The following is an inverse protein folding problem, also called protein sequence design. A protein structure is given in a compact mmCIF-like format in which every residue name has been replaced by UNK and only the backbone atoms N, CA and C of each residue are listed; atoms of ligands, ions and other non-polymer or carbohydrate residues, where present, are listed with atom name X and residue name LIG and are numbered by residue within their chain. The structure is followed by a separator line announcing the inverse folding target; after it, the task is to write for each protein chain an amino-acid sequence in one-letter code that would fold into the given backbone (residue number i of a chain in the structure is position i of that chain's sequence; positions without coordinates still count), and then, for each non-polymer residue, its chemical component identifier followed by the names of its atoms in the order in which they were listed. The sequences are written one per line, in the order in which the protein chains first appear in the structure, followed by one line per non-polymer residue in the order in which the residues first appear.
data_IF_530929545122
#
_entry.id   IF_530929545122
#
_cell.length_a   1.000
_cell.length_b   1.000
_cell.length_c   1.000
_cell.angle_alpha   90.00
_cell.angle_beta   90.00
_cell.angle_gamma   90.00
#
_symmetry.space_group_name_H-M   'P 1'
#
loop_
_entity.id
_entity.type
_entity.pdbx_description
1 polymer ?
#
# COMPACT_ATOMS: atom_id res chain seq x y z
N UNK A 1 -44.92 51.86 8.53
CA UNK A 1 -45.70 51.15 9.54
C UNK A 1 -45.14 50.07 10.00
N UNK A 2 -45.63 49.34 11.09
CA UNK A 2 -44.78 48.11 11.97
C UNK A 2 -45.47 46.84 11.88
N UNK A 3 -44.53 46.39 12.06
CA UNK A 3 -44.84 44.93 12.86
C UNK A 3 -45.78 43.64 12.48
N UNK A 4 -45.06 42.54 12.86
CA UNK A 4 -46.13 41.27 12.53
C UNK A 4 -45.37 40.00 12.13
N UNK A 5 -44.40 39.57 13.22
CA UNK A 5 -44.27 38.97 14.24
C UNK A 5 -44.95 36.79 14.14
N UNK A 6 -43.81 36.18 13.69
CA UNK A 6 -43.93 34.56 14.03
C UNK A 6 -44.52 33.91 13.13
N UNK A 7 -43.83 32.57 12.85
CA UNK A 7 -43.47 31.17 13.86
C UNK A 7 -42.96 30.24 12.27
N UNK A 8 -41.97 29.99 12.89
CA UNK A 8 -41.23 28.15 12.84
C UNK A 8 -42.37 26.88 13.09
N UNK A 9 -42.26 25.84 11.79
CA UNK A 9 -42.49 24.79 12.46
C UNK A 9 -41.67 23.65 11.14
N UNK A 10 -40.83 22.07 11.45
CA UNK A 10 -40.32 21.76 10.40
C UNK A 10 -41.35 20.98 9.29
N UNK A 11 -40.69 19.99 8.69
CA UNK A 11 -40.91 19.18 7.67
C UNK A 11 -40.24 18.47 6.67
N UNK A 12 -38.95 17.83 7.09
CA UNK A 12 -38.80 17.45 5.33
C UNK A 12 -38.85 15.74 5.76
N UNK A 13 -39.58 15.40 4.06
CA UNK A 13 -38.66 13.91 3.97
C UNK A 13 -38.75 13.81 2.58
N UNK A 14 -37.70 13.51 1.89
CA UNK A 14 -37.30 12.66 0.82
C UNK A 14 -37.95 12.45 -0.42
N UNK A 15 -37.23 12.76 -1.75
CA UNK A 15 -37.44 11.80 -2.70
C UNK A 15 -36.13 12.12 -4.17
N UNK A 16 -35.30 11.64 -4.52
CA UNK A 16 -35.07 11.38 -5.78
C UNK A 16 -34.43 12.01 -6.74
N UNK A 17 -33.15 11.91 -6.66
CA UNK A 17 -31.92 12.32 -7.81
C UNK A 17 -31.02 10.93 -8.06
N UNK A 18 -31.83 10.15 -9.08
CA UNK A 18 -30.63 9.26 -10.01
C UNK A 18 -29.78 9.76 -10.24
N UNK A 19 -28.38 9.60 -10.56
CA UNK A 19 -27.04 10.51 -10.97
C UNK A 19 -26.66 8.77 -11.47
N UNK A 20 -26.54 8.67 -12.41
CA UNK A 20 -26.18 7.68 -13.44
C UNK A 20 -24.32 7.79 -13.23
N UNK A 21 -24.12 6.44 -13.14
CA UNK A 21 -22.40 6.04 -12.18
C UNK A 21 -21.39 5.43 -13.77
N UNK A 22 -21.87 6.22 -14.47
CA UNK A 22 -20.32 5.34 -15.25
C UNK A 22 -19.19 6.42 -14.88
N UNK A 23 -18.47 5.15 -15.14
CA UNK A 23 -16.63 5.75 -14.66
C UNK A 23 -15.99 5.23 -15.83
N UNK A 24 -15.32 6.57 -16.57
CA UNK A 24 -14.44 6.84 -17.72
C UNK A 24 -13.55 7.37 -17.20
N UNK A 25 -12.23 6.55 -17.17
CA UNK A 25 -11.06 6.77 -16.92
C UNK A 25 -10.82 8.38 -16.85
N UNK A 26 -9.77 8.16 -15.80
CA UNK A 26 -8.73 9.18 -15.42
C UNK A 26 -8.62 9.71 -14.00
N UNK A 27 -8.11 9.49 -12.94
CA UNK A 27 -7.34 9.89 -12.49
C UNK A 27 -6.38 9.12 -11.04
N UNK A 28 -5.14 8.60 -11.06
CA UNK A 28 -4.52 7.37 -9.94
C UNK A 28 -4.06 8.58 -9.06
N UNK A 29 -4.70 9.08 -8.73
CA UNK A 29 -4.47 10.44 -7.36
C UNK A 29 -5.76 9.89 -6.61
N UNK A 30 -6.61 9.42 -7.24
CA UNK A 30 -7.68 9.03 -6.02
C UNK A 30 -7.59 7.86 -5.52
N UNK A 31 -6.60 6.29 -5.87
CA UNK A 31 -6.48 4.78 -4.86
C UNK A 31 -5.83 5.62 -3.69
N UNK A 32 -4.84 6.55 -3.54
CA UNK A 32 -3.84 7.03 -2.52
C UNK A 32 -4.70 7.54 -1.00
N UNK A 33 -5.83 8.09 -1.49
CA UNK A 33 -6.50 8.92 -0.24
C UNK A 33 -7.43 7.76 0.53
N UNK A 34 -7.50 6.63 -0.35
CA UNK A 34 -8.61 5.63 0.44
C UNK A 34 -7.66 5.73 1.99
N UNK A 35 -6.56 5.50 1.91
CA UNK A 35 -5.27 4.79 2.98
C UNK A 35 -4.53 5.64 3.71
N UNK A 36 -5.02 6.95 3.99
CA UNK A 36 -4.12 8.31 4.79
C UNK A 36 -5.17 9.09 5.39
N UNK A 37 -6.18 9.41 5.27
CA UNK A 37 -6.88 10.51 6.16
C UNK A 37 -8.49 10.41 6.32
N UNK A 38 -8.59 10.69 7.90
CA UNK A 38 -9.71 10.82 8.12
C UNK A 38 -9.30 12.04 9.38
N UNK A 39 -9.31 13.42 8.94
CA UNK A 39 -9.76 14.17 11.10
C UNK A 39 -11.60 14.51 10.57
N UNK A 40 -11.96 13.54 11.19
CA UNK A 40 -13.04 13.60 12.01
C UNK A 40 -13.54 14.54 12.48
N UNK A 41 -13.87 15.32 12.30
CA UNK A 41 -14.52 16.49 13.09
C UNK A 41 -13.81 17.25 14.05
N UNK A 42 -13.15 18.53 13.37
CA UNK A 42 -13.48 19.48 12.74
C UNK A 42 -14.48 19.13 11.98
N UNK A 43 -14.27 18.43 10.63
CA UNK A 43 -14.92 17.86 9.80
C UNK A 43 -14.46 18.73 8.24
N UNK A 44 -12.99 19.89 8.52
CA UNK A 44 -12.99 20.83 7.34
C UNK A 44 -11.44 20.01 6.99
N UNK A 45 -10.79 20.43 5.97
CA UNK A 45 -9.79 20.18 5.11
C UNK A 45 -8.85 21.38 5.35
N UNK A 46 -7.68 21.36 4.81
CA UNK A 46 -6.57 22.20 3.98
C UNK A 46 -5.22 21.97 4.91
N UNK A 47 -4.06 22.44 4.12
CA UNK A 47 -4.22 23.08 3.04
C UNK A 47 -2.76 22.56 1.84
N UNK A 48 -2.64 22.15 0.94
CA UNK A 48 -1.80 22.52 -0.31
C UNK A 48 -0.75 23.40 -0.26
N UNK A 49 -1.16 24.53 -0.05
CA UNK A 49 0.01 25.78 0.15
C UNK A 49 1.65 25.46 0.49
N UNK A 50 1.80 24.48 0.93
CA UNK A 50 3.40 24.22 1.29
C UNK A 50 4.09 23.67 0.06
N UNK A 51 3.52 23.31 -1.20
CA UNK A 51 4.26 22.27 -2.38
C UNK A 51 4.07 23.29 -3.49
N UNK A 52 3.26 24.40 -3.48
CA UNK A 52 3.18 25.70 -4.37
C UNK A 52 4.85 26.05 -4.29
N UNK A 53 5.83 25.95 -3.59
CA UNK A 53 7.32 26.39 -3.94
C UNK A 53 8.16 26.08 -4.53
N UNK A 54 7.93 24.69 -5.12
CA UNK A 54 9.29 24.18 -5.87
C UNK A 54 8.69 23.58 -7.54
N UNK A 55 8.01 23.81 -7.78
CA UNK A 55 8.36 24.24 -9.89
C UNK A 55 8.99 25.67 -10.02
N UNK A 56 10.12 25.63 -10.32
CA UNK A 56 10.71 26.97 -10.24
C UNK A 56 12.15 26.57 -10.19
N UNK A 57 12.54 26.95 -11.25
CA UNK A 57 14.18 26.75 -12.00
C UNK A 57 14.77 25.29 -12.31
N UNK A 58 14.46 25.15 -13.54
CA UNK A 58 15.38 24.15 -14.38
C UNK A 58 15.98 25.57 -14.92
N UNK A 59 17.52 25.61 -14.25
CA UNK A 59 18.78 26.63 -15.02
C UNK A 59 19.55 26.10 -14.65
N UNK A 60 20.37 25.85 -15.16
CA UNK A 60 21.76 25.41 -15.05
C UNK A 60 23.10 26.50 -14.42
N UNK A 61 23.51 26.06 -13.68
CA UNK A 61 25.16 26.62 -13.02
C UNK A 61 25.52 25.57 -12.80
N UNK A 62 26.66 25.06 -13.83
CA UNK A 62 28.05 24.57 -13.77
C UNK A 62 28.47 24.97 -11.88
N UNK A 63 28.84 24.33 -10.86
CA UNK A 63 30.81 24.18 -10.18
C UNK A 63 30.57 23.13 -9.37
N UNK A 64 31.77 22.63 -9.86
CA UNK A 64 32.47 22.01 -9.08
C UNK A 64 32.23 20.31 -8.50
N UNK A 65 32.82 18.91 -9.33
CA UNK A 65 33.19 17.87 -8.66
C UNK A 65 33.37 18.14 -7.08
N UNK A 66 32.32 17.42 -7.00
CA UNK A 66 32.59 16.70 -5.56
C UNK A 66 32.68 15.65 -5.36
N UNK A 67 34.15 14.89 -5.72
CA UNK A 67 34.83 13.53 -5.79
C UNK A 67 35.36 13.04 -3.89
N UNK A 68 33.89 12.83 -3.81
CA UNK A 68 34.69 12.35 -2.08
C UNK A 68 33.44 11.71 -1.27
N UNK A 69 31.69 12.23 -1.99
CA UNK A 69 30.87 11.74 -1.32
C UNK A 69 30.54 10.72 -1.44
N UNK A 70 30.03 9.47 -0.36
CA UNK A 70 29.88 7.90 -0.83
C UNK A 70 28.98 7.89 -1.80
N UNK A 71 28.22 7.17 -2.36
CA UNK A 71 27.25 6.93 -3.10
C UNK A 71 26.66 6.78 -2.31
N UNK A 72 24.76 7.13 -2.34
CA UNK A 72 24.31 6.64 -1.14
C UNK A 72 23.63 5.62 -1.64
N UNK A 73 23.91 4.61 -0.50
CA UNK A 73 23.29 3.41 -0.26
C UNK A 73 22.18 3.15 -1.50
N UNK A 74 21.72 1.96 -2.22
CA UNK A 74 20.55 1.75 -2.87
C UNK A 74 19.70 1.07 -2.24
N UNK A 75 18.78 0.84 -2.25
CA UNK A 75 17.62 0.76 -1.68
C UNK A 75 17.83 -1.17 -1.53
N UNK A 76 18.15 -1.68 -2.10
CA UNK A 76 18.73 -3.21 -2.63
C UNK A 76 19.93 -3.20 -1.20
N UNK A 77 21.19 -2.99 -1.42
CA UNK A 77 21.95 -2.62 -0.50
C UNK A 77 21.07 -2.64 1.04
N UNK A 78 20.66 -2.00 1.13
CA UNK A 78 19.84 -0.83 2.31
C UNK A 78 19.25 -2.33 3.01
N UNK A 79 18.08 -3.02 2.00
CA UNK A 79 17.52 -4.20 2.17
C UNK A 79 18.26 -5.23 2.97
N UNK A 80 19.43 -5.29 2.79
CA UNK A 80 20.48 -6.79 2.56
C UNK A 80 21.28 -6.03 4.37
N UNK A 81 21.23 -4.97 4.74
CA UNK A 81 21.76 -4.65 6.28
C UNK A 81 20.90 -4.99 7.13
N UNK A 82 21.62 -4.92 8.64
CA UNK A 82 20.75 -5.41 9.66
C UNK A 82 20.29 -4.06 10.24
N UNK A 83 19.32 -4.40 11.40
CA UNK A 83 18.59 -3.71 11.41
C UNK A 83 17.39 -4.05 12.82
N UNK A 84 17.00 -2.87 13.04
CA UNK A 84 15.49 -3.00 14.34
C UNK A 84 14.22 -3.14 13.31
N UNK A 85 13.33 -4.29 13.62
CA UNK A 85 11.87 -3.67 13.99
C UNK A 85 11.33 -2.26 14.46
N UNK A 86 10.76 -1.30 13.80
CA UNK A 86 10.17 -0.17 14.32
C UNK A 86 9.14 -0.37 13.89
N UNK A 87 7.96 1.29 14.48
CA UNK A 87 6.48 1.07 14.27
C UNK A 87 5.88 0.43 14.64
N UNK A 88 4.29 0.57 13.81
CA UNK A 88 3.51 -0.01 14.54
C UNK A 88 2.90 -0.14 15.33
N UNK A 89 2.75 1.03 15.93
CA UNK A 89 1.76 1.44 17.42
C UNK A 89 0.57 1.50 17.31
N UNK A 90 0.43 1.88 16.09
CA UNK A 90 -0.72 2.85 15.52
C UNK A 90 -1.67 1.86 14.68
N UNK A 91 -1.10 1.10 13.95
CA UNK A 91 -1.62 -0.58 13.29
C UNK A 91 -3.05 -1.55 13.86
N UNK A 92 -3.94 -1.69 13.31
CA UNK A 92 -4.96 -1.95 13.85
C UNK A 92 -4.91 -3.23 14.56
N UNK A 93 -5.36 -3.65 15.63
CA UNK A 93 -5.78 -4.96 15.99
C UNK A 93 -6.51 -5.59 14.79
N UNK A 94 -6.16 -7.26 14.54
CA UNK A 94 -6.86 -7.39 13.38
C UNK A 94 -7.77 -8.72 14.30
N UNK A 95 -9.09 -8.62 14.73
CA UNK A 95 -9.98 -9.88 15.03
C UNK A 95 -11.06 -10.44 14.27
N UNK A 96 -11.11 -9.76 12.21
CA UNK A 96 -11.53 -10.72 11.72
C UNK A 96 -11.00 -10.86 10.59
N UNK A 97 -11.38 -10.67 8.87
CA UNK A 97 -11.24 -10.27 8.29
C UNK A 97 -9.78 -9.38 7.95
N UNK A 98 -8.65 -9.96 7.35
CA UNK A 98 -7.26 -8.92 7.39
C UNK A 98 -7.30 -8.28 5.99
N UNK A 99 -6.82 -9.14 4.82
CA UNK A 99 -6.73 -8.46 4.06
C UNK A 99 -8.10 -8.13 3.00
N UNK A 100 -7.68 -7.05 2.50
CA UNK A 100 -8.88 -6.10 2.06
C UNK A 100 -9.01 -6.41 0.48
N UNK A 101 -9.69 -5.53 -0.73
CA UNK A 101 -10.09 -5.21 -1.73
C UNK A 101 -10.28 -6.63 -2.48
N UNK A 102 -10.26 -6.55 -4.09
CA UNK A 102 -10.59 -7.86 -4.70
C UNK A 102 -9.57 -8.55 -4.38
N UNK A 103 -10.16 -10.00 -3.76
CA UNK A 103 -9.89 -11.49 -3.56
C UNK A 103 -8.81 -11.26 -2.36
N UNK A 104 -9.10 -10.38 -1.76
CA UNK A 104 -7.39 -10.33 -0.36
C UNK A 104 -6.01 -9.34 -1.10
N UNK A 105 -6.45 -8.62 -2.12
CA UNK A 105 -5.17 -8.23 -3.06
C UNK A 105 -4.17 -7.18 -2.01
N UNK A 106 -4.64 -6.60 -0.83
CA UNK A 106 -3.95 -5.32 0.07
C UNK A 106 -4.47 -5.49 1.31
N UNK A 107 -2.93 -5.37 2.49
CA UNK A 107 -3.75 -5.15 3.56
C UNK A 107 -1.94 -4.12 3.88
N UNK A 108 -2.70 -3.94 5.87
CA UNK A 108 -1.09 -3.74 6.31
C UNK A 108 -0.69 -4.38 7.35
N UNK A 109 0.26 -3.91 7.87
CA UNK A 109 1.08 -5.20 8.95
C UNK A 109 -0.24 -4.99 10.11
N UNK A 110 -0.85 -6.20 10.64
CA UNK A 110 -1.57 -6.14 11.92
C UNK A 110 -0.81 -5.64 13.14
N UNK A 111 -1.56 -5.35 13.74
CA UNK A 111 -0.92 -4.40 15.21
C UNK A 111 -0.55 -5.45 15.70
N UNK A 112 -1.35 -6.96 16.09
CA UNK A 112 -0.74 -7.76 16.93
C UNK A 112 0.74 -8.53 16.66
N UNK A 113 0.75 -8.65 15.43
CA UNK A 113 2.19 -8.82 14.89
C UNK A 113 3.05 -7.90 14.69
N UNK A 114 2.84 -6.47 14.73
CA UNK A 114 4.12 -5.47 14.46
C UNK A 114 4.50 -5.78 16.05
N UNK A 115 3.49 -5.57 17.23
CA UNK A 115 3.93 -5.78 18.50
C UNK A 115 4.86 -7.01 19.09
N UNK A 116 4.65 -8.33 18.27
CA UNK A 116 5.92 -9.61 18.29
C UNK A 116 7.39 -8.99 17.86
N UNK A 117 6.93 -7.89 16.69
CA UNK A 117 8.04 -8.19 15.61
C UNK A 117 9.08 -6.97 16.37
N UNK A 118 8.79 -6.19 16.91
CA UNK A 118 8.77 -4.91 17.56
C UNK A 118 10.10 -4.46 17.88
N UNK A 119 11.14 -3.97 17.70
CA UNK A 119 12.53 -4.33 19.17
C UNK A 119 13.22 -5.46 18.13
N UNK A 120 12.73 -6.29 17.47
CA UNK A 120 14.00 -7.66 17.17
C UNK A 120 14.61 -6.87 16.76
N UNK A 121 15.86 -7.37 16.71
CA UNK A 121 17.23 -7.47 15.37
C UNK A 121 16.94 -8.33 14.37
N UNK A 122 17.66 -7.79 12.87
CA UNK A 122 17.24 -8.12 11.81
C UNK A 122 18.32 -8.26 11.28
N UNK A 123 18.63 -9.52 10.47
CA UNK A 123 19.56 -9.40 9.81
C UNK A 123 19.98 -8.73 8.19
N UNK A 124 18.24 -8.73 7.63
CA UNK A 124 18.04 -8.50 6.52
C UNK A 124 16.82 -8.18 6.31
N UNK A 125 15.95 -7.66 5.60
CA UNK A 125 14.63 -7.30 4.91
C UNK A 125 14.33 -9.07 4.29
N UNK A 126 15.08 -9.72 4.38
CA UNK A 126 14.26 -11.33 3.48
C UNK A 126 14.40 -11.96 5.37
N UNK A 127 15.15 -11.88 6.29
CA UNK A 127 15.03 -12.27 7.31
C UNK A 127 13.62 -11.72 8.09
N UNK A 128 13.34 -10.04 7.63
CA UNK A 128 12.09 -9.57 8.15
C UNK A 128 11.16 -10.51 8.03
N UNK A 129 10.38 -10.30 6.34
CA UNK A 129 9.76 -11.23 5.78
C UNK A 129 9.59 -12.57 6.57
N UNK A 130 10.76 -13.36 6.82
CA UNK A 130 10.49 -14.74 7.32
C UNK A 130 9.67 -14.45 8.76
N UNK A 131 10.73 -14.01 9.47
CA UNK A 131 9.94 -13.61 10.57
C UNK A 131 8.49 -12.88 11.01
N UNK A 132 8.00 -12.11 10.13
CA UNK A 132 6.99 -11.87 9.33
C UNK A 132 5.60 -12.90 9.55
N UNK A 133 5.87 -14.12 8.69
CA UNK A 133 4.89 -14.94 8.20
C UNK A 133 5.02 -15.97 9.46
N UNK A 134 5.93 -16.26 9.81
CA UNK A 134 5.82 -16.87 10.91
C UNK A 134 5.09 -16.62 11.84
N UNK A 135 4.89 -15.24 12.25
CA UNK A 135 4.44 -14.46 13.37
C UNK A 135 2.87 -14.63 13.09
N UNK A 136 2.63 -14.15 11.22
CA UNK A 136 1.18 -14.56 11.06
C UNK A 136 0.79 -15.97 11.15
N UNK A 137 1.62 -16.77 10.80
CA UNK A 137 1.22 -18.28 11.23
C UNK A 137 0.70 -18.72 12.34
N UNK A 138 1.43 -18.37 13.54
CA UNK A 138 1.42 -18.30 15.03
C UNK A 138 0.08 -17.75 15.44
N UNK A 139 -0.36 -16.74 14.65
CA UNK A 139 -1.49 -16.21 15.25
C UNK A 139 -2.83 -16.41 14.95
N UNK A 140 -3.69 -17.51 15.85
CA UNK A 140 -5.02 -18.30 15.34
C UNK A 140 -6.09 -17.61 14.20
N UNK A 141 -6.08 -16.02 14.66
CA UNK A 141 -6.85 -15.26 14.17
C UNK A 141 -6.67 -14.99 12.99
N UNK A 142 -5.66 -15.08 12.68
CA UNK A 142 -4.37 -14.71 11.17
C UNK A 142 -4.31 -15.66 10.21
N UNK A 143 -3.91 -16.76 10.83
CA UNK A 143 -3.32 -18.32 10.20
C UNK A 143 -4.62 -18.83 9.58
N UNK A 144 -5.89 -18.69 10.26
CA UNK A 144 -6.96 -19.22 10.01
C UNK A 144 -7.95 -18.36 8.61
N UNK A 145 -7.26 -17.55 8.13
CA UNK A 145 -7.70 -16.71 6.70
C UNK A 145 -7.26 -17.64 5.89
N UNK A 146 -6.03 -17.83 5.67
CA UNK A 146 -4.95 -18.93 4.88
C UNK A 146 -5.62 -20.36 5.04
N UNK A 147 -5.47 -20.89 3.26
CA UNK A 147 -5.40 -22.72 3.64
C UNK A 147 -4.46 -23.52 4.16
N UNK A 148 -4.61 -24.65 4.25
CA UNK A 148 -3.98 -25.24 5.08
C UNK A 148 -2.57 -25.49 4.49
N UNK A 149 -2.03 -25.31 3.33
CA UNK A 149 -0.72 -25.14 2.64
C UNK A 149 -0.11 -23.98 2.81
N UNK A 150 -1.15 -22.76 2.65
CA UNK A 150 -0.28 -21.40 3.14
C UNK A 150 0.19 -21.17 4.19
N UNK A 151 -0.95 -21.84 5.36
CA UNK A 151 -0.73 -22.39 6.85
C UNK A 151 0.91 -22.65 6.82
N UNK A 152 0.84 -23.47 6.23
CA UNK A 152 2.59 -24.86 6.13
C UNK A 152 3.76 -23.63 5.99
N UNK A 153 3.71 -23.23 4.51
CA UNK A 153 4.42 -22.62 4.11
C UNK A 153 4.56 -21.37 5.31
N UNK A 154 4.16 -20.23 5.76
CA UNK A 154 4.36 -19.76 6.52
C UNK A 154 4.63 -19.99 8.22
N UNK A 155 4.39 -21.22 8.30
CA UNK A 155 5.32 -21.53 9.40
C UNK A 155 6.72 -21.99 9.38
N UNK A 156 7.11 -22.04 8.03
CA UNK A 156 8.29 -22.18 7.51
C UNK A 156 9.13 -21.12 7.00
N UNK A 157 8.56 -19.53 7.67
CA UNK A 157 8.77 -18.42 7.21
C UNK A 157 8.31 -18.02 5.65
N UNK A 158 7.94 -18.49 4.81
CA UNK A 158 7.24 -18.64 3.51
C UNK A 158 7.00 -17.54 3.19
N UNK A 159 6.27 -16.44 2.86
CA UNK A 159 4.68 -15.89 2.12
C UNK A 159 4.04 -16.84 1.65
N UNK A 160 2.73 -16.91 1.82
CA UNK A 160 1.59 -17.71 1.38
C UNK A 160 1.60 -17.31 -0.48
N UNK A 161 0.69 -18.46 -0.79
CA UNK A 161 0.59 -18.13 -2.27
C UNK A 161 -0.70 -17.18 -2.38
N UNK A 162 -0.48 -16.37 -3.77
CA UNK A 162 -2.49 -15.35 -3.57
C UNK A 162 -3.22 -16.56 -4.60
N UNK A 163 -3.90 -16.31 -4.96
CA UNK A 163 -4.92 -16.67 -5.81
C UNK A 163 -4.17 -16.68 -7.46
N UNK A 164 -4.85 -17.44 -8.15
CA UNK A 164 -4.70 -17.56 -9.85
C UNK A 164 -4.49 -16.16 -10.35
N UNK A 165 -6.08 -15.69 -9.91
CA UNK A 165 -5.99 -14.24 -10.48
C UNK A 165 -5.34 -13.20 -10.52
N UNK A 166 -4.78 -13.16 -9.05
CA UNK A 166 -4.04 -12.21 -8.63
C UNK A 166 -2.34 -12.19 -8.67
N UNK A 167 -2.11 -13.41 -9.41
CA UNK A 167 -0.19 -13.69 -9.93
C UNK A 167 -0.45 -12.83 -11.06
N UNK A 168 1.11 -12.69 -11.17
CA UNK A 168 1.29 -11.23 -12.11
C UNK A 168 2.49 -12.10 -12.88
N UNK A 169 2.98 -11.59 -14.39
CA UNK A 169 4.09 -12.85 -14.83
C UNK A 169 5.23 -11.42 -15.02
N UNK A 170 5.14 -10.23 -14.54
CA UNK A 170 6.12 -9.46 -14.43
C UNK A 170 7.31 -9.48 -13.41
N UNK A 171 6.88 -10.67 -12.26
CA UNK A 171 8.12 -10.89 -11.31
C UNK A 171 8.08 -11.99 -11.64
N UNK A 172 9.09 -12.85 -12.37
CA UNK A 172 9.75 -13.79 -12.50
C UNK A 172 9.30 -15.18 -11.28
N UNK A 173 8.89 -16.41 -11.75
CA UNK A 173 9.22 -17.33 -10.96
C UNK A 173 7.95 -17.41 -9.70
N UNK A 174 8.45 -17.46 -8.47
CA UNK A 174 7.57 -17.73 -7.11
C UNK A 174 6.94 -16.65 -6.78
N UNK A 175 8.06 -15.31 -7.35
CA UNK A 175 7.62 -13.83 -6.78
C UNK A 175 6.59 -13.47 -7.50
N UNK A 176 6.04 -14.05 -8.72
CA UNK A 176 4.93 -13.31 -9.47
C UNK A 176 3.68 -14.38 -8.78
N UNK A 177 3.90 -15.45 -7.89
CA UNK A 177 2.58 -15.96 -7.21
C UNK A 177 2.80 -16.03 -5.91
N UNK A 178 3.22 -15.03 -5.08
CA UNK A 178 3.15 -14.63 -3.43
C UNK A 178 2.88 -13.71 -2.81
N UNK A 179 2.23 -13.44 -2.15
CA UNK A 179 2.19 -12.38 -1.01
C UNK A 179 3.74 -11.32 -1.45
N UNK A 180 3.85 -9.95 -1.28
CA UNK A 180 5.19 -9.30 -1.19
C UNK A 180 4.80 -8.35 -0.16
N UNK A 181 6.03 -7.95 0.81
CA UNK A 181 5.48 -7.21 1.58
C UNK A 181 6.80 -5.36 0.89
N UNK A 182 5.41 -4.56 0.55
CA UNK A 182 6.23 -3.59 -0.21
C UNK A 182 6.01 -2.36 1.01
N UNK A 183 7.51 -1.07 0.22
CA UNK A 183 7.56 -0.23 1.21
C UNK A 183 6.57 1.06 1.00
N UNK A 184 5.84 1.70 1.33
CA UNK A 184 4.64 2.10 0.45
C UNK A 184 6.01 4.21 0.80
N UNK A 185 6.37 4.10 1.45
CA UNK A 185 7.41 5.25 1.04
C UNK A 185 8.67 4.26 0.93
N UNK A 186 9.31 4.64 -0.74
CA UNK A 186 10.73 4.10 -0.83
C UNK A 186 11.61 4.11 -0.06
N UNK A 187 12.72 3.18 0.16
CA UNK A 187 14.12 3.26 0.50
C UNK A 187 14.54 4.49 0.46
N UNK A 188 15.15 4.15 -1.00
CA UNK A 188 15.48 5.17 -1.71
C UNK A 188 15.26 6.78 -1.70
N UNK A 189 14.15 7.12 -1.19
CA UNK A 189 13.49 8.66 -0.95
C UNK A 189 13.49 8.33 1.21
N UNK A 190 14.16 7.58 2.00
CA UNK A 190 14.34 7.49 3.09
C UNK A 190 13.11 6.83 3.72
N UNK A 191 12.45 6.58 2.69
CA UNK A 191 11.80 5.39 3.45
C UNK A 191 12.21 4.51 4.70
N UNK A 192 11.83 4.16 6.26
CA UNK A 192 12.40 3.10 7.02
C UNK A 192 12.17 1.67 6.32
N UNK A 193 13.35 0.61 6.44
CA UNK A 193 13.45 -0.68 5.53
C UNK A 193 12.62 -1.44 6.93
N UNK A 194 12.57 -1.34 7.83
CA UNK A 194 12.10 -1.93 8.72
C UNK A 194 10.44 -1.74 9.78
N UNK A 195 10.31 -0.01 9.39
CA UNK A 195 9.18 0.36 9.70
C UNK A 195 7.95 0.07 9.31
N UNK A 196 7.52 -0.99 10.39
CA UNK A 196 5.87 -1.65 10.28
C UNK A 196 4.82 -0.31 9.24
N UNK A 197 5.08 0.72 10.01
CA UNK A 197 4.28 1.26 9.60
C UNK A 197 4.25 1.82 7.72
N UNK A 198 5.47 1.93 7.30
CA UNK A 198 5.99 1.90 6.25
C UNK A 198 6.02 0.55 5.01
N UNK A 199 5.21 -0.28 5.39
CA UNK A 199 5.08 -1.54 4.93
C UNK A 199 3.52 -2.54 4.90
N UNK A 200 3.40 -2.68 3.57
CA UNK A 200 1.86 -3.23 3.14
C UNK A 200 2.39 -4.09 2.97
N UNK A 201 1.18 -5.48 2.50
CA UNK A 201 1.09 -6.74 2.47
C UNK A 201 0.39 -6.46 0.99
N UNK A 202 1.25 -7.18 -0.22
CA UNK A 202 -0.06 -6.82 -1.38
C UNK A 202 0.43 -8.07 -2.48
N UNK A 203 -0.65 -8.35 -3.18
CA UNK A 203 -0.61 -9.09 -4.32
C UNK A 203 0.76 -9.12 -5.80
N UNK A 204 0.96 -9.81 -6.06
CA UNK A 204 1.80 -9.57 -7.49
C UNK A 204 1.10 -8.64 -8.41
N UNK A 205 -0.02 -8.90 -8.70
CA UNK A 205 -1.03 -8.22 -9.45
C UNK A 205 -1.17 -6.86 -8.94
N UNK A 206 -1.61 -6.45 -7.27
CA UNK A 206 -1.44 -5.54 -7.01
C UNK A 206 -0.13 -4.63 -7.31
N UNK A 207 0.61 -4.86 -7.14
CA UNK A 207 2.26 -4.45 -7.03
C UNK A 207 2.68 -4.23 -8.18
N UNK A 208 2.28 -4.81 -9.30
CA UNK A 208 2.48 -4.83 -10.56
C UNK A 208 1.78 -3.26 -11.07
N UNK A 209 -0.05 -3.53 -10.82
CA UNK A 209 -0.71 -2.74 -11.51
C UNK A 209 -0.56 -1.25 -10.87
N UNK A 210 -0.89 -1.06 -9.49
CA UNK A 210 -0.73 -0.02 -8.44
C UNK A 210 0.39 0.39 -7.93
N UNK A 211 1.17 -0.19 -7.67
CA UNK A 211 2.64 0.26 -6.93
C UNK A 211 3.51 0.56 -7.85
N UNK A 212 4.08 -0.07 -8.70
CA UNK A 212 5.13 0.02 -10.04
C UNK A 212 4.67 0.99 -10.73
N UNK A 213 6.32 2.24 -10.34
CA UNK A 213 6.32 3.12 -11.50
C UNK A 213 6.26 2.91 -12.87
N UNK A 214 7.00 2.00 -13.01
CA UNK A 214 7.45 1.43 -14.79
C UNK A 214 6.16 0.92 -15.48
N UNK A 215 5.31 0.52 -14.48
CA UNK A 215 4.14 0.00 -15.40
C UNK A 215 2.70 1.21 -15.79
N UNK A 216 2.95 2.58 -15.19
CA UNK A 216 2.23 3.66 -15.21
C UNK A 216 2.58 4.11 -16.32
N UNK A 217 4.30 3.88 -16.50
CA UNK A 217 4.92 4.80 -17.96
C UNK A 217 4.76 4.32 -19.20
N UNK A 218 4.54 2.97 -19.06
CA UNK A 218 4.43 2.62 -20.54
C UNK A 218 2.96 2.69 -21.13
N UNK A 219 2.81 3.36 -21.98
CA UNK A 219 1.43 3.59 -22.81
C UNK A 219 0.64 2.57 -22.76
N UNK A 220 -0.82 2.64 -21.91
CA UNK A 220 -1.73 1.57 -21.71
C UNK A 220 -2.23 0.90 -23.01
N UNK A 221 -1.57 -0.04 -23.55
CA UNK A 221 -1.85 -0.74 -24.95
C UNK A 221 -3.01 -1.77 -25.03
N UNK A 222 -4.01 -1.81 -25.06
CA UNK A 222 -5.44 -2.49 -25.22
C UNK A 222 -5.04 -4.00 -25.60
N UNK A 223 -3.93 -3.92 -26.54
CA UNK A 223 -3.88 -5.56 -27.43
C UNK A 223 -2.66 -6.47 -26.74
N UNK A 224 -2.18 -5.84 -25.55
CA UNK A 224 -1.24 -7.19 -24.81
C UNK A 224 -2.52 -8.07 -23.77
N UNK A 225 -3.21 -7.39 -23.47
CA UNK A 225 -4.56 -8.74 -22.32
C UNK A 225 -5.85 -9.30 -23.49
N UNK A 226 -5.68 -9.02 -24.82
CA UNK A 226 -6.56 -9.57 -26.19
C UNK A 226 -5.71 -10.75 -26.73
N UNK A 227 -4.92 -11.11 -26.10
CA UNK A 227 -3.98 -12.58 -26.52
C UNK A 227 -4.86 -13.56 -25.83
N UNK A 228 -5.83 -13.59 -24.84
CA UNK A 228 -6.66 -14.71 -25.09
C UNK A 228 -8.01 -14.86 -25.35
N UNK A 229 -8.78 -14.32 -26.36
CA UNK A 229 -9.37 -14.65 -27.07
C UNK A 229 -9.66 -14.29 -28.28
N UNK A 230 -10.13 -14.91 -29.53
CA UNK A 230 -10.56 -16.04 -29.91
C UNK A 230 -9.97 -17.10 -31.38
N UNK A 231 -10.02 -18.10 -30.89
CA UNK A 231 -10.54 -19.27 -31.61
C UNK A 231 -9.90 -19.30 -33.25
N UNK A 232 -10.70 -20.65 -33.77
CA UNK A 232 -11.19 -21.47 -33.81
C UNK A 232 -10.30 -22.50 -33.27
#
# INVERSE_FOLDING_TARGET
MRRGDLEYQDGVPWAGAAVDVTPIIGDAKGLIEVFTGCDLVTGEDLGWWRWAGLVGLSELRHLRHVDDVPSPRTATELRHLAGIATGGQRLPIINGAWLRGTQGNVGRIPGQIANTLRGQKLQSFDHFQQAFWKAVANDPVLANQFTAANRANMTQGNAPFVVVEQRSNFFPGQSGRKYHLHHVTPISQGGGVYDMDNIIIVTPRYHEEVLEPDYHQLPYDPATQRGEEIRP
#
